data_IF_252970019277
#
_entry.id   IF_252970019277
#
_cell.length_a   1.000
_cell.length_b   1.000
_cell.length_c   1.000
_cell.angle_alpha   90.00
_cell.angle_beta   90.00
_cell.angle_gamma   90.00
#
_symmetry.space_group_name_H-M   'P 1'
#
loop_
_entity.id
_entity.type
_entity.pdbx_description
1 polymer ?
#
# COMPACT_ATOMS: atom_id res chain seq x y z
N UNK A 1 4.07 3.53 -18.37
CA UNK A 1 3.43 3.61 -17.15
C UNK A 1 4.32 3.38 -15.68
N UNK A 2 4.02 3.57 -15.14
CA UNK A 2 4.92 3.81 -13.62
C UNK A 2 5.12 2.83 -12.89
N UNK A 3 4.36 1.91 -12.61
CA UNK A 3 5.05 0.60 -12.10
C UNK A 3 5.90 -0.57 -13.14
N UNK A 4 6.01 -0.62 -14.37
CA UNK A 4 6.70 -0.88 -14.95
C UNK A 4 8.38 -0.31 -14.35
N UNK A 5 8.52 0.80 -14.29
CA UNK A 5 9.70 1.60 -14.00
C UNK A 5 10.27 0.93 -12.43
N UNK A 6 9.13 1.27 -11.52
CA UNK A 6 9.15 0.45 -10.13
C UNK A 6 9.92 -1.12 -10.30
N UNK A 7 9.30 -1.48 -10.91
CA UNK A 7 9.67 -3.19 -11.37
C UNK A 7 10.91 -3.60 -11.96
N UNK A 8 11.78 -2.56 -12.84
CA UNK A 8 12.84 -2.51 -13.25
C UNK A 8 13.91 -2.17 -12.49
N UNK A 9 13.40 -1.33 -11.29
CA UNK A 9 14.27 -0.43 -10.29
C UNK A 9 14.35 -2.18 -8.94
N UNK A 10 13.21 -2.68 -9.09
CA UNK A 10 13.22 -3.47 -7.59
C UNK A 10 14.68 -4.50 -8.02
N UNK A 11 15.14 -5.08 -7.11
CA UNK A 11 16.22 -6.03 -7.05
C UNK A 11 14.98 -7.79 -7.36
N UNK A 12 15.46 -8.55 -7.77
CA UNK A 12 15.04 -10.27 -7.31
C UNK A 12 13.93 -9.67 -5.85
N UNK A 13 12.67 -10.84 -6.26
CA UNK A 13 11.87 -10.92 -4.87
C UNK A 13 11.51 -8.96 -4.10
N UNK A 14 12.18 -8.21 -4.69
CA UNK A 14 11.78 -6.78 -4.23
C UNK A 14 10.30 -6.36 -4.17
N UNK A 15 9.84 -5.82 -2.95
CA UNK A 15 8.64 -5.75 -2.55
C UNK A 15 8.56 -4.01 -2.86
N UNK A 16 7.25 -3.56 -3.65
CA UNK A 16 6.93 -2.20 -3.41
C UNK A 16 5.04 -2.16 -2.38
N UNK A 17 5.23 -1.55 -1.78
CA UNK A 17 4.00 -1.17 -0.60
C UNK A 17 3.91 0.17 -0.55
N UNK A 18 2.25 0.57 -0.86
CA UNK A 18 1.63 1.29 -1.07
C UNK A 18 0.81 1.28 0.04
N UNK A 19 0.85 2.80 0.55
CA UNK A 19 -0.06 3.27 1.91
C UNK A 19 -0.75 4.69 1.63
N UNK A 20 -1.87 4.24 1.28
CA UNK A 20 -3.00 5.68 0.74
C UNK A 20 -4.36 5.35 1.45
N UNK A 21 -4.76 6.95 1.82
CA UNK A 21 -6.22 6.85 2.59
C UNK A 21 -6.96 6.78 1.54
N UNK A 22 -6.82 7.48 0.27
CA UNK A 22 -7.69 7.61 -1.16
C UNK A 22 -8.33 6.06 -1.58
N UNK A 23 -9.22 6.56 -1.53
CA UNK A 23 -10.17 4.90 -2.15
C UNK A 23 -9.98 5.02 -3.45
N UNK A 24 -10.21 5.72 -4.28
CA UNK A 24 -10.21 5.77 -5.83
C UNK A 24 -8.64 5.24 -6.21
N UNK A 25 -7.36 6.08 -5.95
CA UNK A 25 -6.36 5.26 -5.88
C UNK A 25 -6.07 4.11 -5.74
N UNK A 26 -6.40 3.38 -4.53
CA UNK A 26 -5.88 2.19 -4.20
C UNK A 26 -6.96 1.08 -5.10
N UNK A 27 -7.95 1.51 -5.33
CA UNK A 27 -9.16 0.89 -6.67
C UNK A 27 -7.91 1.15 -7.75
N UNK A 28 -7.72 2.18 -8.42
CA UNK A 28 -6.78 1.90 -9.26
C UNK A 28 -5.68 1.54 -9.56
N UNK A 29 -4.79 1.51 -8.18
CA UNK A 29 -3.53 0.60 -8.38
C UNK A 29 -3.92 -0.89 -8.83
N UNK A 30 -4.75 -1.61 -7.69
CA UNK A 30 -5.07 -2.93 -7.80
C UNK A 30 -5.36 -2.95 -9.74
N UNK A 31 -6.23 -2.78 -9.98
CA UNK A 31 -6.60 -2.79 -11.39
C UNK A 31 -5.42 -2.56 -12.49
N UNK A 32 -4.10 -1.86 -12.35
CA UNK A 32 -3.22 -1.60 -12.72
C UNK A 32 -2.28 -2.68 -12.52
N UNK A 33 -2.18 -3.22 -11.30
CA UNK A 33 -1.19 -4.41 -10.70
C UNK A 33 -1.78 -5.30 -11.63
N UNK A 34 -2.77 -5.91 -12.20
CA UNK A 34 -3.34 -6.87 -12.30
C UNK A 34 -2.84 -6.84 -13.83
N UNK A 35 -2.32 -5.51 -14.41
CA UNK A 35 -2.33 -5.83 -15.58
C UNK A 35 -0.75 -5.63 -16.02
N UNK A 36 0.46 -6.01 -14.61
CA UNK A 36 1.85 -6.19 -14.89
C UNK A 36 1.65 -7.45 -14.29
N UNK A 37 3.70 -7.57 -14.27
CA UNK A 37 4.14 -8.76 -14.02
C UNK A 37 4.18 -9.02 -12.08
N UNK A 38 3.85 -7.75 -11.54
CA UNK A 38 3.66 -7.59 -10.16
C UNK A 38 2.76 -9.14 -9.23
N UNK A 39 3.16 -9.73 -8.34
CA UNK A 39 2.26 -10.36 -7.80
C UNK A 39 1.84 -9.81 -6.41
N UNK A 40 0.33 -9.71 -6.24
CA UNK A 40 -0.06 -9.31 -4.97
C UNK A 40 0.55 -10.37 -3.94
N UNK A 41 1.29 -9.48 -2.83
CA UNK A 41 1.10 -9.95 -1.22
C UNK A 41 -0.16 -10.06 -0.59
N UNK A 42 -0.41 -8.96 -0.37
CA UNK A 42 -0.83 -8.37 0.36
C UNK A 42 -2.02 -7.21 0.32
N UNK A 43 -3.36 -7.19 0.58
CA UNK A 43 -4.09 -5.93 0.66
C UNK A 43 -4.95 -6.29 1.85
N UNK A 44 -4.99 -4.80 2.23
CA UNK A 44 -5.47 -4.35 4.02
C UNK A 44 -6.34 -3.20 3.44
N UNK A 45 -7.39 -2.96 3.34
CA UNK A 45 -8.82 -2.24 3.15
C UNK A 45 -8.64 -1.19 4.65
N UNK A 46 -8.13 -1.53 5.30
CA UNK A 46 -7.81 -0.97 7.01
C UNK A 46 -6.84 -1.33 7.44
N UNK A 47 -5.82 -0.59 8.05
CA UNK A 47 -4.60 -0.53 8.85
C UNK A 47 -4.82 -0.45 10.25
N UNK A 48 -5.90 -0.03 10.52
CA UNK A 48 -6.25 0.37 12.30
C UNK A 48 -7.89 -0.79 12.91
N UNK A 49 -7.78 -1.38 11.79
CA UNK A 49 -9.16 -2.38 12.59
C UNK A 49 -8.20 -3.84 12.26
N UNK A 50 -7.94 -4.34 13.93
CA UNK A 50 -7.02 -5.44 14.07
C UNK A 50 -5.37 -5.43 14.21
N UNK A 51 -5.34 -5.83 15.41
CA UNK A 51 -3.48 -5.79 15.47
C UNK A 51 -2.89 -6.40 14.12
N UNK A 52 -2.89 -5.65 13.11
CA UNK A 52 -1.70 -5.97 11.92
C UNK A 52 -0.70 -5.56 12.71
N UNK A 53 0.70 -5.75 13.54
CA UNK A 53 1.85 -5.69 13.98
C UNK A 53 2.43 -6.22 12.68
N UNK A 54 2.00 -4.66 12.01
CA UNK A 54 3.47 -4.52 10.66
C UNK A 54 3.82 -3.46 10.92
N UNK A 55 5.20 -3.44 10.24
CA UNK A 55 6.37 -2.28 10.66
C UNK A 55 5.70 -1.01 9.96
N UNK A 56 4.77 -0.54 9.02
CA UNK A 56 4.26 0.11 8.45
C UNK A 56 2.72 0.70 9.47
N UNK A 57 1.86 0.21 10.69
CA UNK A 57 1.41 0.91 11.36
C UNK A 57 2.05 1.20 12.91
N UNK A 58 3.47 1.24 12.90
CA UNK A 58 4.50 1.83 13.79
C UNK A 58 4.88 3.03 13.00
N UNK A 59 5.10 3.44 12.17
CA UNK A 59 5.42 4.53 11.33
C UNK A 59 4.41 5.16 11.07
N UNK A 60 3.86 6.39 11.81
CA UNK A 60 3.04 7.33 11.72
C UNK A 60 3.44 8.68 11.07
N UNK A 61 2.86 9.04 9.61
CA UNK A 61 2.96 9.55 8.72
C UNK A 61 2.78 11.36 9.66
N UNK A 62 3.00 12.54 9.31
CA UNK A 62 2.68 13.71 9.84
C UNK A 62 0.95 13.74 10.09
N UNK A 63 0.46 13.56 8.70
CA UNK A 63 -1.18 13.66 8.31
C UNK A 63 -1.73 12.76 9.03
N UNK A 64 -1.38 11.67 9.71
CA UNK A 64 -1.78 10.25 10.35
C UNK A 64 -1.86 10.77 11.60
N UNK A 65 -0.88 11.52 12.35
CA UNK A 65 -0.66 11.90 13.62
C UNK A 65 -2.24 13.45 13.94
N UNK A 66 -2.28 13.97 12.32
CA UNK A 66 -3.18 15.31 12.62
C UNK A 66 -4.46 14.60 12.68
N UNK A 67 -4.86 13.28 12.27
CA UNK A 67 -6.30 13.17 11.41
C UNK A 67 -6.59 11.45 12.33
N UNK A 68 -5.65 11.31 13.67
CA UNK A 68 -6.28 9.81 14.58
C UNK A 68 -7.80 10.03 14.82
N UNK A 69 -8.29 11.57 15.01
CA UNK A 69 -9.49 11.72 15.30
C UNK A 69 -10.56 11.98 14.77
N UNK A 70 -10.02 11.82 13.09
CA UNK A 70 -11.21 11.50 12.24
C UNK A 70 -11.49 9.93 11.59
N UNK A 71 -10.66 8.72 12.46
CA UNK A 71 -10.94 7.43 12.08
C UNK A 71 -10.62 7.29 10.58
N UNK A 72 -9.48 7.85 9.93
CA UNK A 72 -9.94 7.64 8.26
C UNK A 72 -9.19 6.60 8.12
N UNK A 73 -9.75 5.47 7.41
CA UNK A 73 -9.43 4.09 6.65
C UNK A 73 -8.30 4.07 6.35
N UNK A 74 -6.53 4.03 6.60
CA UNK A 74 -5.74 3.44 5.72
C UNK A 74 -5.64 2.39 5.13
N UNK A 75 -5.67 2.56 3.49
CA UNK A 75 -5.36 1.35 2.65
C UNK A 75 -4.04 1.07 2.59
N UNK A 76 -3.51 -0.37 2.64
CA UNK A 76 -1.84 -0.74 2.28
C UNK A 76 -2.58 -2.03 1.55
N UNK A 77 -1.35 -1.92 0.35
CA UNK A 77 -0.95 -2.91 -0.88
C UNK A 77 0.61 -2.90 -0.80
N UNK A 78 0.43 -4.36 -0.73
CA UNK A 78 2.04 -4.99 -0.91
C UNK A 78 2.01 -5.58 -2.20
N UNK A 79 2.68 -5.64 -2.89
CA UNK A 79 3.19 -6.33 -4.00
C UNK A 79 4.85 -6.77 -4.22
N UNK A 80 5.11 -8.25 -4.86
CA UNK A 80 6.22 -8.28 -5.41
C UNK A 80 7.01 -8.54 -6.77
N UNK A 81 8.31 -8.25 -6.86
CA UNK A 81 8.59 -8.71 -8.41
C UNK A 81 8.57 -9.79 -8.80
#
# INVERSE_FOLDING_TARGET
MFLNKYYSLLKKNGQLTLKTDDKSLFEFTIEQLKKTKFKVISIHSNLHIGNLNNKFSEVKTKYEKKFIRKKLTIKLLTCAK
#
